data_IF_375260367037
#
_entry.id   IF_375260367037
#
_cell.length_a   1.000
_cell.length_b   1.000
_cell.length_c   1.000
_cell.angle_alpha   90.00
_cell.angle_beta   90.00
_cell.angle_gamma   90.00
#
_symmetry.space_group_name_H-M   'P 1'
#
loop_
_entity.id
_entity.type
_entity.pdbx_description
1 polymer ?
#
# COMPACT_ATOMS: atom_id res chain seq x y z
N UNK A 1 28.90 -2.28 -3.21
CA UNK A 1 28.57 -4.01 -2.82
C UNK A 1 26.44 -3.49 -2.07
N UNK A 2 25.52 -3.98 -2.58
CA UNK A 2 24.54 -3.78 -2.14
C UNK A 2 24.19 -4.52 -0.65
N UNK A 3 24.05 -4.04 0.09
CA UNK A 3 23.37 -4.55 1.65
C UNK A 3 22.18 -5.37 1.83
N UNK A 4 22.40 -6.19 2.12
CA UNK A 4 20.82 -7.03 2.31
C UNK A 4 19.92 -6.24 2.94
N UNK A 5 18.59 -7.06 2.71
CA UNK A 5 17.46 -6.59 3.21
C UNK A 5 17.72 -6.48 4.70
N UNK A 6 17.73 -7.67 5.03
CA UNK A 6 17.98 -8.05 6.52
C UNK A 6 19.03 -7.25 7.41
N UNK A 7 20.08 -6.71 6.51
CA UNK A 7 21.44 -5.82 7.52
C UNK A 7 20.26 -4.50 7.33
N UNK A 8 20.14 -4.11 6.33
CA UNK A 8 19.18 -2.90 6.29
C UNK A 8 18.44 -2.48 7.16
N UNK A 9 17.44 -4.10 7.30
CA UNK A 9 16.42 -3.71 8.64
C UNK A 9 16.84 -3.88 10.27
N UNK A 10 17.64 -4.60 9.93
CA UNK A 10 18.62 -4.38 11.68
C UNK A 10 19.32 -2.97 11.79
N UNK A 11 20.10 -2.60 10.83
CA UNK A 11 20.36 -1.17 11.30
C UNK A 11 18.75 -0.33 11.10
N UNK A 12 17.85 0.06 10.87
CA UNK A 12 16.63 0.80 10.50
C UNK A 12 16.25 0.25 12.15
N UNK A 13 16.04 -0.73 12.49
CA UNK A 13 15.91 -0.68 13.81
C UNK A 13 16.36 -0.16 14.94
N UNK A 14 18.13 0.15 14.41
CA UNK A 14 18.27 0.85 15.39
C UNK A 14 18.37 2.21 15.57
N UNK A 15 17.51 2.51 14.62
CA UNK A 15 17.41 3.85 14.18
C UNK A 15 18.13 4.64 13.40
N UNK A 16 18.56 4.00 12.68
CA UNK A 16 19.42 4.51 11.04
C UNK A 16 18.70 4.70 9.77
N UNK A 17 18.27 6.38 9.98
CA UNK A 17 17.38 6.56 8.56
C UNK A 17 17.52 6.32 7.54
N UNK A 18 18.63 6.62 7.48
CA UNK A 18 19.86 6.26 6.40
C UNK A 18 19.21 4.59 5.72
N UNK A 19 19.31 3.97 6.85
CA UNK A 19 19.28 2.82 5.91
C UNK A 19 17.98 1.93 5.63
N UNK A 20 16.78 2.81 6.32
CA UNK A 20 15.60 2.55 6.37
C UNK A 20 15.01 3.34 4.39
N UNK A 21 15.83 4.23 4.13
CA UNK A 21 15.79 4.81 2.58
C UNK A 21 16.58 3.55 1.69
N UNK A 22 17.37 3.03 2.31
CA UNK A 22 18.01 2.52 1.48
C UNK A 22 17.46 0.90 1.49
N UNK A 23 16.59 0.59 2.48
CA UNK A 23 15.95 -0.52 2.62
C UNK A 23 14.39 -0.29 1.14
N UNK A 24 14.29 0.91 1.49
CA UNK A 24 13.04 1.54 0.65
C UNK A 24 13.72 1.21 -1.15
N UNK A 25 14.85 1.47 -1.61
CA UNK A 25 15.34 1.61 -2.53
C UNK A 25 15.29 0.17 -3.07
N UNK A 26 16.13 -0.83 -1.98
CA UNK A 26 16.68 -1.96 -2.55
C UNK A 26 15.05 -2.50 -3.16
N UNK A 27 14.12 -2.30 -2.62
CA UNK A 27 12.54 -3.51 -2.48
C UNK A 27 11.78 -2.79 -3.86
N UNK A 28 12.60 -1.90 -5.00
CA UNK A 28 11.66 -0.58 -5.03
C UNK A 28 10.95 -1.07 -6.25
N UNK A 29 12.09 -2.24 -7.44
CA UNK A 29 11.11 -2.89 -8.23
C UNK A 29 10.20 -3.81 -7.67
N UNK A 30 10.14 -4.25 -6.36
CA UNK A 30 9.15 -5.64 -6.04
C UNK A 30 7.72 -4.75 -5.77
N UNK A 31 8.10 -3.80 -4.69
CA UNK A 31 7.00 -2.91 -5.00
C UNK A 31 6.58 -2.15 -5.89
N UNK A 32 6.79 -1.90 -6.98
CA UNK A 32 6.40 -1.51 -8.26
C UNK A 32 5.30 -2.12 -8.65
N UNK A 33 6.12 -3.68 -8.86
CA UNK A 33 5.82 -4.33 -9.78
C UNK A 33 4.45 -4.90 -8.72
N UNK A 34 4.14 -5.10 -7.79
CA UNK A 34 3.33 -5.54 -6.86
C UNK A 34 2.26 -4.45 -7.29
N UNK A 35 2.30 -2.75 -7.07
CA UNK A 35 1.35 -1.68 -7.14
C UNK A 35 0.53 -1.96 -9.19
N UNK A 36 1.64 -2.50 -9.73
CA UNK A 36 1.24 -2.36 -11.05
C UNK A 36 0.28 -3.56 -11.73
N UNK A 37 0.99 -4.91 -10.86
CA UNK A 37 0.05 -5.98 -10.35
C UNK A 37 -1.80 -5.62 -10.54
N UNK A 38 -1.66 -5.10 -9.17
CA UNK A 38 -3.03 -4.29 -8.73
C UNK A 38 -3.46 -3.41 -9.42
N UNK A 39 -2.99 -2.54 -9.61
CA UNK A 39 -3.63 -1.78 -10.54
C UNK A 39 -4.28 -2.21 -11.54
N UNK A 40 -3.71 -3.06 -12.67
CA UNK A 40 -3.77 -3.82 -13.43
C UNK A 40 -5.22 -4.61 -13.65
N UNK A 41 -5.05 -5.22 -12.55
CA UNK A 41 -5.90 -6.80 -11.88
C UNK A 41 -7.66 -6.02 -11.13
N UNK A 42 -6.97 -5.32 -10.78
CA UNK A 42 -8.50 -4.74 -10.64
C UNK A 42 -8.54 -3.21 -10.97
N UNK A 43 -8.11 -3.40 -12.37
CA UNK A 43 -8.86 -2.28 -13.31
C UNK A 43 -8.97 -1.15 -13.05
N UNK A 44 -8.39 -0.39 -12.13
CA UNK A 44 -8.56 0.96 -11.36
C UNK A 44 -8.08 2.12 -12.56
N UNK A 45 -7.93 1.88 -13.79
CA UNK A 45 -7.80 2.96 -14.40
C UNK A 45 -9.39 3.67 -15.14
N UNK A 46 -9.91 2.43 -14.74
CA UNK A 46 -11.26 2.54 -15.71
C UNK A 46 -12.72 3.02 -14.12
N UNK A 47 -11.67 2.55 -13.10
CA UNK A 47 -12.60 2.94 -11.62
C UNK A 47 -13.49 4.23 -11.51
N UNK A 48 -12.91 5.07 -11.91
CA UNK A 48 -13.22 6.64 -11.39
C UNK A 48 -12.36 6.16 -9.66
N UNK A 49 -11.90 6.00 -9.41
CA UNK A 49 -11.58 5.93 -7.74
C UNK A 49 -10.14 7.34 -8.12
N UNK A 50 -9.89 7.77 -9.17
CA UNK A 50 -8.39 8.41 -9.17
C UNK A 50 -7.61 8.05 -8.39
N UNK A 51 -7.07 7.10 -8.22
CA UNK A 51 -5.43 6.61 -8.04
C UNK A 51 -4.73 6.52 -9.30
N UNK A 52 -3.60 6.24 -9.06
CA UNK A 52 -2.29 5.54 -9.99
C UNK A 52 -1.80 4.74 -9.38
N UNK A 53 -0.23 4.63 -10.10
CA UNK A 53 0.29 3.26 -9.42
C UNK A 53 1.30 3.89 -8.67
N UNK A 54 1.68 5.51 -8.52
CA UNK A 54 2.15 5.99 -7.52
C UNK A 54 2.00 6.32 -6.19
N UNK A 55 0.20 6.52 -6.11
CA UNK A 55 -0.22 6.01 -5.06
C UNK A 55 -0.33 5.01 -4.34
N UNK A 56 0.06 3.08 -5.12
CA UNK A 56 -0.13 2.22 -4.55
C UNK A 56 1.40 2.69 -4.11
N UNK A 57 2.25 2.73 -4.94
CA UNK A 57 3.72 2.33 -4.43
C UNK A 57 4.41 3.06 -3.03
N UNK A 58 3.56 4.40 -3.10
CA UNK A 58 3.95 5.07 -1.59
C UNK A 58 3.20 4.19 -0.37
N UNK A 59 2.02 3.83 -0.82
CA UNK A 59 0.95 2.75 0.26
C UNK A 59 1.99 1.94 0.63
N UNK A 60 2.84 1.22 -0.59
CA UNK A 60 3.50 -0.23 -0.14
C UNK A 60 4.56 0.23 0.56
N UNK A 61 5.34 1.49 0.27
CA UNK A 61 6.79 1.67 0.84
C UNK A 61 6.08 2.18 2.62
N UNK A 62 5.03 2.36 2.50
CA UNK A 62 4.75 2.91 3.92
C UNK A 62 4.68 1.16 4.63
N UNK A 63 3.95 0.41 4.05
CA UNK A 63 3.44 -1.33 4.42
C UNK A 63 5.01 -1.54 4.76
N UNK A 64 6.02 -1.46 3.81
CA UNK A 64 7.27 -2.06 4.30
C UNK A 64 7.35 -1.53 5.31
N UNK A 65 7.53 -0.49 5.42
CA UNK A 65 8.26 0.60 7.06
C UNK A 65 7.95 0.37 7.80
N UNK A 66 6.40 0.14 8.27
CA UNK A 66 5.72 -0.74 9.34
C UNK A 66 6.02 -1.54 9.86
N UNK A 67 6.89 -2.41 8.82
CA UNK A 67 7.19 -4.01 8.92
C UNK A 67 8.61 -3.71 9.36
N UNK A 68 9.20 -3.16 9.56
CA UNK A 68 10.44 -2.86 9.99
C UNK A 68 10.60 -3.23 11.32
N UNK A 69 9.52 -2.63 12.68
CA UNK A 69 10.27 -2.81 13.74
C UNK A 69 9.25 -3.98 14.36
N UNK A 70 8.67 -5.27 13.78
CA UNK A 70 8.15 -6.44 13.76
C UNK A 70 8.94 -7.13 13.40
N UNK A 71 9.96 -7.19 12.60
CA UNK A 71 10.84 -8.08 12.00
C UNK A 71 12.22 -8.88 12.80
N UNK A 72 11.91 -9.83 12.97
CA UNK A 72 12.95 -10.77 14.10
C UNK A 72 13.70 -12.00 12.82
N UNK A 73 14.44 -11.72 12.79
CA UNK A 73 15.53 -12.50 12.10
C UNK A 73 16.31 -13.60 12.25
N UNK A 74 15.76 -13.90 13.69
CA UNK A 74 16.24 -15.23 14.11
C UNK A 74 14.91 -15.97 13.82
N UNK A 75 14.16 -15.72 13.36
CA UNK A 75 12.80 -16.56 13.16
C UNK A 75 13.40 -17.19 11.52
N UNK A 76 14.56 -17.12 10.56
CA UNK A 76 15.22 -17.91 10.07
C UNK A 76 14.44 -17.32 8.59
N UNK A 77 13.25 -16.76 8.38
CA UNK A 77 12.43 -16.05 7.27
C UNK A 77 13.46 -14.67 6.58
N UNK A 78 13.21 -14.57 5.69
CA UNK A 78 13.68 -13.18 4.72
C UNK A 78 12.60 -12.62 5.17
N UNK A 79 13.52 -10.89 5.36
CA UNK A 79 12.85 -9.47 5.54
C UNK A 79 11.68 -9.58 4.29
N UNK A 80 11.81 -9.64 3.13
CA UNK A 80 11.10 -9.58 2.16
C UNK A 80 9.39 -10.66 2.14
N UNK A 81 10.09 -11.48 2.52
CA UNK A 81 8.99 -12.77 2.63
C UNK A 81 8.24 -12.42 3.90
N UNK A 82 8.63 -11.92 4.67
CA UNK A 82 7.91 -11.18 5.78
C UNK A 82 7.14 -10.21 5.48
N UNK A 83 7.26 -8.93 4.80
CA UNK A 83 7.06 -7.66 4.38
C UNK A 83 6.34 -7.82 3.67
N UNK A 84 6.19 -8.48 2.87
CA UNK A 84 5.56 -8.72 1.49
C UNK A 84 3.80 -8.67 1.87
N UNK A 85 3.45 -9.05 2.76
CA UNK A 85 1.66 -9.54 3.27
C UNK A 85 1.57 -7.78 3.56
N UNK A 86 2.59 -6.98 4.47
CA UNK A 86 2.06 -5.91 4.63
C UNK A 86 2.28 -4.87 3.67
N UNK A 87 2.93 -5.05 2.80
CA UNK A 87 3.34 -4.26 1.71
C UNK A 87 1.81 -4.46 0.92
N UNK A 88 1.26 -5.57 0.32
CA UNK A 88 0.24 -6.09 -0.01
C UNK A 88 -0.75 -5.12 0.52
N UNK A 89 -1.37 -5.25 1.87
CA UNK A 89 -2.55 -5.04 2.84
C UNK A 89 -2.27 -3.37 2.86
N UNK A 90 -1.07 -3.03 2.56
CA UNK A 90 -1.48 -1.66 2.88
C UNK A 90 -1.91 -0.78 1.36
N UNK A 91 -1.00 -1.43 0.17
CA UNK A 91 -2.56 -1.18 -0.97
C UNK A 91 -3.61 -1.24 -0.94
N UNK A 92 -3.59 -2.86 -0.84
CA UNK A 92 -5.35 -2.91 -0.38
C UNK A 92 -6.12 -1.86 0.48
N UNK A 93 -5.37 -1.85 1.75
CA UNK A 93 -6.20 -0.29 2.30
C UNK A 93 -6.49 0.95 1.52
N UNK A 94 -5.49 1.11 0.90
CA UNK A 94 -5.54 2.27 -0.22
C UNK A 94 -6.54 2.67 -0.44
N UNK A 95 -6.85 1.21 -1.74
CA UNK A 95 -7.97 1.24 -2.81
C UNK A 95 -9.05 0.92 -1.88
N UNK A 96 -9.24 0.17 -0.88
CA UNK A 96 -10.63 0.01 0.02
C UNK A 96 -10.93 1.52 0.22
N UNK A 97 -10.32 2.72 0.82
CA UNK A 97 -10.10 3.58 1.17
C UNK A 97 -10.84 4.44 0.54
N UNK A 98 -10.58 4.42 -0.87
CA UNK A 98 -10.46 5.50 -1.70
C UNK A 98 -11.82 5.26 -2.13
N UNK A 99 -12.50 3.65 -2.42
CA UNK A 99 -13.65 3.10 -2.79
C UNK A 99 -14.34 4.09 -1.82
N UNK A 100 -14.56 3.82 -0.53
CA UNK A 100 -15.22 4.04 0.56
C UNK A 100 -15.68 5.99 -0.03
N UNK A 101 -14.43 6.33 -0.19
CA UNK A 101 -14.72 7.84 -0.35
C UNK A 101 -15.68 8.03 -1.52
N UNK A 102 -15.17 7.25 -2.96
CA UNK A 102 -16.48 7.46 -3.97
C UNK A 102 -17.55 6.63 -3.72
N UNK A 103 -17.52 6.01 -3.11
CA UNK A 103 -19.38 5.75 -2.67
C UNK A 103 -19.79 7.11 -2.01
N UNK A 104 -19.30 7.67 -0.77
CA UNK A 104 -19.62 8.85 -0.21
C UNK A 104 -20.39 10.15 -0.91
N UNK A 105 -19.19 10.10 -2.48
CA UNK A 105 -19.26 10.82 -3.49
C UNK A 105 -20.68 10.53 -4.19
N UNK A 106 -20.71 9.32 -4.44
CA UNK A 106 -21.87 9.34 -4.99
C UNK A 106 -23.23 8.64 -4.67
N UNK A 107 -23.43 9.09 -3.32
CA UNK A 107 -24.46 9.06 -2.38
C UNK A 107 -25.43 10.09 -3.16
N UNK A 108 -27.00 10.80 -2.65
CA UNK A 108 -27.73 11.58 -2.66
C UNK A 108 -28.57 11.21 -1.43
N UNK A 109 -29.49 12.18 -0.74
CA UNK A 109 -30.22 12.23 0.14
C UNK A 109 -31.71 12.30 -0.70
N UNK A 110 -32.69 11.82 -0.32
CA UNK A 110 -34.04 11.94 -1.11
C UNK A 110 -34.55 12.38 -0.11
N UNK A 111 -35.82 13.30 -0.47
CA UNK A 111 -36.60 14.39 0.70
C UNK A 111 -36.69 13.60 1.81
N UNK A 112 -36.91 12.36 2.16
CA UNK A 112 -36.78 11.26 3.33
C UNK A 112 -36.25 11.45 4.30
N UNK A 113 -34.76 11.87 3.56
CA UNK A 113 -33.27 11.60 4.82
C UNK A 113 -32.49 10.66 4.07
N UNK A 114 -33.78 9.48 3.10
CA UNK A 114 -32.74 8.77 2.57
C UNK A 114 -31.41 8.72 1.62
N UNK A 115 -30.39 7.68 2.04
CA UNK A 115 -29.57 8.02 1.29
C UNK A 115 -29.63 6.97 0.03
N UNK A 116 -29.50 7.65 -1.13
CA UNK A 116 -29.51 6.48 -2.26
C UNK A 116 -28.00 7.09 -3.20
N UNK A 117 -27.40 6.31 -4.16
CA UNK A 117 -26.41 6.26 -4.93
C UNK A 117 -26.78 7.09 -6.33
N UNK A 118 -26.21 8.23 -6.39
CA UNK A 118 -26.16 9.35 -7.41
C UNK A 118 -26.98 8.83 -8.81
N UNK A 119 -26.88 7.75 -8.76
CA UNK A 119 -27.05 7.43 -10.20
C UNK A 119 -29.23 7.24 -10.26
N UNK A 120 -29.11 6.96 -9.42
CA UNK A 120 -31.22 7.23 -8.61
C UNK A 120 -31.51 7.88 -8.53
N UNK A 121 -31.06 9.27 -8.42
CA UNK A 121 -31.15 10.70 -7.65
C UNK A 121 -31.70 11.14 -9.49
N UNK A 122 -32.75 11.04 -9.86
CA UNK A 122 -33.39 10.94 -11.31
C UNK A 122 -34.01 12.31 -11.16
#
# INVERSE_FOLDING_TARGET
MKQTNERLCALAQKGDATALDSLIDNNKSFIGKVANDLFRSMNLAQSGLNLDTDDLKQAGNMGLWKAVPKFDAARGMKFLTYAAPAIHNAMMDMVRDAFAAFEQRMVTEDKDGILLPARFAG
#
